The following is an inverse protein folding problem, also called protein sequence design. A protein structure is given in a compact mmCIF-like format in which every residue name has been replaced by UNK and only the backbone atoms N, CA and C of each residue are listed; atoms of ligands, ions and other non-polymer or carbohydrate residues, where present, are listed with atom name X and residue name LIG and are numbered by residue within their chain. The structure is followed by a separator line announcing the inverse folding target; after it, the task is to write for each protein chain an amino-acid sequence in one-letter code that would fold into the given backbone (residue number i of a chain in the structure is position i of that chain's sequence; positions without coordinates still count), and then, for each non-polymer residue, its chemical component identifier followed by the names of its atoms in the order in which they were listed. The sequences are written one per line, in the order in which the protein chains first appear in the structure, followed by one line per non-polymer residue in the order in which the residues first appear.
data_IF_162050686874
#
_entry.id   IF_162050686874
#
_cell.length_a   1.000
_cell.length_b   1.000
_cell.length_c   1.000
_cell.angle_alpha   90.00
_cell.angle_beta   90.00
_cell.angle_gamma   90.00
#
_symmetry.space_group_name_H-M   'P 1'
#
loop_
_entity.id
_entity.type
_entity.pdbx_description
1 polymer ?
#
# COMPACT_ATOMS: atom_id res chain seq x y z
N UNK A 1 15.00 -3.18 -0.38
CA UNK A 1 14.62 -3.26 1.00
C UNK A 1 14.46 -4.50 1.63
N UNK A 2 15.02 -4.89 2.69
CA UNK A 2 14.22 -5.95 3.29
C UNK A 2 13.52 -6.23 4.50
N UNK A 3 12.03 -6.01 4.20
CA UNK A 3 11.14 -5.93 5.30
C UNK A 3 10.69 -6.62 6.47
N UNK A 4 11.23 -7.85 5.78
CA UNK A 4 10.67 -9.36 6.18
C UNK A 4 12.20 -9.21 7.49
N UNK A 5 13.09 -8.69 7.17
CA UNK A 5 14.59 -8.92 8.00
C UNK A 5 14.08 -7.94 9.26
N UNK A 6 13.13 -7.27 9.32
CA UNK A 6 13.12 -5.91 10.49
C UNK A 6 11.72 -6.78 10.84
N UNK A 7 10.63 -7.63 10.23
CA UNK A 7 9.34 -7.82 10.93
C UNK A 7 8.57 -6.77 10.42
N UNK A 8 9.11 -6.09 9.50
CA UNK A 8 7.50 -4.57 8.95
C UNK A 8 6.68 -5.83 8.10
N UNK A 9 5.61 -5.99 8.51
CA UNK A 9 4.90 -6.47 7.61
C UNK A 9 3.73 -5.35 6.73
N UNK A 10 3.72 -3.94 7.50
CA UNK A 10 2.26 -2.97 6.85
C UNK A 10 3.85 -1.93 6.54
N UNK A 11 3.95 -1.09 5.28
CA UNK A 11 4.90 -0.53 4.60
C UNK A 11 4.10 0.88 4.25
N UNK A 12 3.86 1.97 4.59
CA UNK A 12 3.41 3.15 4.15
C UNK A 12 4.29 3.83 3.35
N UNK A 13 4.21 3.77 1.97
CA UNK A 13 4.70 4.35 0.85
C UNK A 13 4.34 5.95 0.68
N UNK A 14 5.09 6.57 1.31
CA UNK A 14 5.24 8.17 1.39
C UNK A 14 6.88 8.85 0.98
N UNK A 15 7.20 8.30 -0.10
CA UNK A 15 7.93 8.88 -1.61
C UNK A 15 7.17 9.97 -2.46
N UNK A 16 5.84 8.86 -3.07
CA UNK A 16 5.76 9.59 -4.00
C UNK A 16 5.64 8.61 -5.40
N UNK A 17 6.41 8.06 -5.55
CA UNK A 17 7.04 7.15 -6.17
C UNK A 17 6.34 5.99 -7.20
N UNK A 18 6.24 5.64 -5.71
CA UNK A 18 5.61 4.36 -6.09
C UNK A 18 3.83 4.11 -6.35
N UNK A 19 3.99 5.08 -6.22
CA UNK A 19 1.99 5.18 -6.93
C UNK A 19 0.98 4.48 -8.25
N UNK A 20 1.60 2.87 -8.32
CA UNK A 20 1.35 2.57 -9.26
C UNK A 20 1.13 0.89 -8.42
N UNK A 21 0.28 -0.10 -8.63
CA UNK A 21 0.44 -0.89 -8.21
C UNK A 21 1.89 -1.92 -8.52
N UNK A 22 1.72 -1.85 -9.60
CA UNK A 22 3.43 -2.52 -10.36
C UNK A 22 4.53 -2.04 -9.42
N UNK A 23 4.92 -0.65 -9.50
CA UNK A 23 5.54 -0.24 -8.89
C UNK A 23 5.84 -0.63 -7.09
N UNK A 24 4.30 -0.36 -6.60
CA UNK A 24 4.44 -0.65 -5.54
C UNK A 24 4.63 -2.09 -4.76
N UNK A 25 4.59 -3.35 -5.82
CA UNK A 25 5.12 -4.46 -5.72
C UNK A 25 6.64 -4.84 -5.21
N UNK A 26 7.21 -4.07 -5.53
CA UNK A 26 8.57 -3.94 -5.50
C UNK A 26 8.78 -4.12 -3.81
N UNK A 27 7.76 -3.53 -2.71
CA UNK A 27 7.79 -3.61 -1.47
C UNK A 27 7.37 -4.70 -0.85
N UNK A 28 6.50 -5.85 -1.55
CA UNK A 28 6.24 -7.06 -1.51
C UNK A 28 6.70 -7.76 -1.98
N UNK A 29 7.38 -7.86 -2.42
CA UNK A 29 8.89 -8.43 -3.12
C UNK A 29 9.62 -8.36 -1.85
N UNK A 30 9.87 -6.99 -1.45
CA UNK A 30 11.29 -6.80 0.03
C UNK A 30 10.56 -7.55 1.13
N UNK A 31 9.38 -8.28 1.19
CA UNK A 31 9.13 -8.83 2.25
C UNK A 31 7.88 -7.93 3.22
N UNK A 32 7.25 -7.37 2.77
CA UNK A 32 5.94 -6.71 3.04
C UNK A 32 4.83 -6.96 3.25
N UNK A 33 3.50 -7.59 3.62
CA UNK A 33 2.38 -8.10 3.49
C UNK A 33 1.41 -7.00 2.68
N UNK A 34 1.38 -6.00 3.48
CA UNK A 34 0.89 -4.78 3.13
C UNK A 34 1.40 -3.31 2.56
N UNK A 35 0.84 -2.89 1.56
CA UNK A 35 1.17 -1.30 1.13
C UNK A 35 0.36 -0.42 1.77
N UNK A 36 0.43 0.26 1.36
CA UNK A 36 -0.40 1.67 1.98
C UNK A 36 0.14 3.08 0.79
N UNK A 37 -0.43 3.45 0.26
CA UNK A 37 0.27 4.71 -0.07
C UNK A 37 -0.16 5.86 0.34
N UNK A 38 0.11 6.66 0.47
CA UNK A 38 -0.22 8.25 1.34
C UNK A 38 -0.54 9.58 0.53
N UNK A 39 -0.92 8.70 -1.06
CA UNK A 39 -1.11 9.62 -2.08
C UNK A 39 -2.05 8.57 -3.14
N UNK A 40 -2.84 9.56 -4.25
CA UNK A 40 -3.19 9.20 -4.76
C UNK A 40 -2.92 8.55 -5.93
N UNK A 41 -3.37 7.18 -6.37
CA UNK A 41 -2.73 6.01 -7.09
C UNK A 41 -3.14 6.61 -7.96
N UNK A 42 -2.01 6.09 -9.34
CA UNK A 42 -1.79 6.26 -11.13
C UNK A 42 -2.76 5.35 -11.76
N UNK A 43 -3.25 4.59 -11.08
CA UNK A 43 -3.86 3.52 -11.40
C UNK A 43 -5.41 2.72 -10.64
N UNK A 44 -6.05 1.70 -10.98
CA UNK A 44 -6.94 1.28 -10.48
C UNK A 44 -6.65 1.01 -9.15
N UNK A 45 -5.88 1.43 -7.81
CA UNK A 45 -5.39 0.51 -6.89
C UNK A 45 -6.58 1.06 -6.09
N UNK A 46 -7.22 0.45 -5.45
CA UNK A 46 -8.44 0.44 -4.49
C UNK A 46 -8.08 1.98 -3.15
N UNK A 47 -8.50 3.11 -3.17
CA UNK A 47 -8.31 4.14 -2.63
C UNK A 47 -9.10 4.21 -1.29
N UNK A 48 -9.19 4.23 0.26
CA UNK A 48 -10.07 4.05 1.14
C UNK A 48 -9.85 5.74 1.87
N UNK A 49 -10.54 6.13 2.09
CA UNK A 49 -10.90 7.58 2.73
C UNK A 49 -11.66 7.21 4.22
N UNK A 50 -10.66 7.79 5.29
CA UNK A 50 -11.59 7.49 6.43
C UNK A 50 -12.65 8.09 6.60
N UNK A 51 -13.69 7.15 7.36
CA UNK A 51 -15.51 8.08 7.31
C UNK A 51 -16.12 7.85 6.29
N UNK A 52 -15.84 7.82 5.55
CA UNK A 52 -16.43 7.47 3.80
C UNK A 52 -16.59 6.37 3.26
N UNK A 53 -15.43 6.12 2.90
CA UNK A 53 -15.54 4.28 2.65
C UNK A 53 -14.62 3.11 3.05
N UNK A 54 -13.84 3.50 4.01
CA UNK A 54 -13.14 2.67 4.61
C UNK A 54 -13.21 1.37 4.99
N UNK A 55 -15.06 1.42 5.49
CA UNK A 55 -15.65 -0.17 5.72
C UNK A 55 -16.27 -0.94 4.51
N UNK A 56 -15.80 -0.60 3.44
CA UNK A 56 -16.22 -1.28 1.91
C UNK A 56 -14.03 -2.14 1.66
N UNK A 57 -13.66 -2.03 2.64
CA UNK A 57 -12.50 -2.60 2.56
C UNK A 57 -12.18 -3.93 2.87
N UNK A 58 -11.89 -5.08 1.82
CA UNK A 58 -11.79 -6.23 2.30
C UNK A 58 -10.13 -6.36 1.92
N UNK A 59 -10.02 -7.18 2.65
CA UNK A 59 -8.13 -7.56 3.27
C UNK A 59 -7.95 -8.60 1.90
N UNK A 60 -7.20 -7.71 1.33
CA UNK A 60 -6.19 -8.18 -0.02
C UNK A 60 -4.88 -7.33 0.36
N UNK A 61 -3.71 -7.84 -0.21
CA UNK A 61 -2.01 -7.27 0.09
C UNK A 61 -2.27 -5.95 -0.43
N UNK A 62 -3.16 -5.31 -0.50
CA UNK A 62 -2.47 -3.87 -1.10
C UNK A 62 -3.91 -3.12 -0.30
N UNK A 63 -3.21 -1.68 -0.18
CA UNK A 63 -4.35 -0.56 0.21
C UNK A 63 -3.57 0.86 -0.08
N UNK A 64 -4.71 1.59 -0.28
CA UNK A 64 -4.15 3.27 -0.53
C UNK A 64 -5.23 3.70 0.83
N UNK A 65 -4.52 4.32 1.73
CA UNK A 65 -5.22 5.28 2.40
C UNK A 65 -4.94 6.78 2.14
N UNK A 66 -5.85 7.14 1.58
CA UNK A 66 -5.74 8.99 1.51
C UNK A 66 -6.81 9.56 2.85
#
# INVERSE_FOLDING_TARGET
MKWDAIGAEYVVESTGLFLTKEKAQAHIEAGAKYVVMSAPSKDDTPMFVCGVNEKTYVKINWFVLD
#
